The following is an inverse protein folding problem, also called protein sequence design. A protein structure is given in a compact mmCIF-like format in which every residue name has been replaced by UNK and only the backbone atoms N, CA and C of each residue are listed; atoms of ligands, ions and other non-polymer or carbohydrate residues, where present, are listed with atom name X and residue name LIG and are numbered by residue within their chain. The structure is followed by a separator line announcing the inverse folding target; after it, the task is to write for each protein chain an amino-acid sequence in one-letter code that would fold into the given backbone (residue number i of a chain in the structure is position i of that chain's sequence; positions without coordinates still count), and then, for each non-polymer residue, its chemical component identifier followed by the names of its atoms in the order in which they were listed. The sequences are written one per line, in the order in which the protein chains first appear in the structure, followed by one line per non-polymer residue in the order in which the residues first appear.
data_IF_517357246963
#
_entry.id   IF_517357246963
#
_cell.length_a   1.000
_cell.length_b   1.000
_cell.length_c   1.000
_cell.angle_alpha   90.00
_cell.angle_beta   90.00
_cell.angle_gamma   90.00
#
_symmetry.space_group_name_H-M   'P 1'
#
loop_
_entity.id
_entity.type
_entity.pdbx_description
1 polymer ?
#
# COMPACT_ATOMS: atom_id res chain seq x y z
N UNK A 1 -9.29 -5.17 30.74
CA UNK A 1 -8.61 -6.05 29.83
C UNK A 1 -9.04 -6.24 28.74
N UNK A 2 -9.79 -7.44 28.85
CA UNK A 2 -10.72 -8.58 28.07
C UNK A 2 -11.83 -7.64 27.07
N UNK A 3 -12.60 -7.26 28.11
CA UNK A 3 -13.49 -6.06 27.89
C UNK A 3 -13.39 -4.97 27.03
N UNK A 4 -12.33 -4.76 27.27
CA UNK A 4 -11.93 -2.89 26.76
C UNK A 4 -11.22 -3.31 25.16
N UNK A 5 -10.46 -4.28 24.86
CA UNK A 5 -10.18 -4.95 23.84
C UNK A 5 -11.44 -5.17 22.87
N UNK A 6 -12.39 -5.78 23.23
CA UNK A 6 -13.77 -6.29 22.31
C UNK A 6 -14.35 -4.68 22.33
N UNK A 7 -14.47 -3.93 22.92
CA UNK A 7 -14.96 -2.84 22.96
C UNK A 7 -14.21 -2.10 21.96
N UNK A 8 -12.99 -2.01 21.89
CA UNK A 8 -11.62 -1.65 20.93
C UNK A 8 -11.95 -2.16 19.20
N UNK A 9 -12.14 -3.55 19.20
CA UNK A 9 -12.31 -4.08 18.21
C UNK A 9 -13.66 -4.03 17.69
N UNK A 10 -15.08 -3.80 18.34
CA UNK A 10 -16.35 -3.42 18.05
C UNK A 10 -16.39 -2.28 17.41
N UNK A 11 -15.31 -1.16 17.53
CA UNK A 11 -15.66 0.27 17.58
C UNK A 11 -14.77 0.62 16.40
N UNK A 12 -13.53 -0.18 15.59
CA UNK A 12 -12.54 -0.92 14.59
C UNK A 12 -13.83 -0.49 13.65
N UNK A 13 -14.47 -1.54 13.85
CA UNK A 13 -15.80 -1.90 13.05
C UNK A 13 -16.69 -1.28 12.63
N UNK A 14 -16.49 -0.22 13.09
CA UNK A 14 -17.90 1.22 12.94
C UNK A 14 -17.29 2.11 12.13
N UNK A 15 -18.05 2.18 11.12
CA UNK A 15 -17.95 3.91 10.18
C UNK A 15 -17.73 4.89 10.84
N UNK A 16 -18.37 5.54 11.83
CA UNK A 16 -18.36 6.67 12.49
C UNK A 16 -17.09 6.97 13.06
N UNK A 17 -16.50 5.82 13.46
CA UNK A 17 -15.40 6.14 14.50
C UNK A 17 -14.08 5.65 14.16
N UNK A 18 -14.32 4.90 12.74
CA UNK A 18 -13.12 4.45 11.71
C UNK A 18 -13.05 6.25 10.98
N UNK A 19 -13.91 6.53 10.52
CA UNK A 19 -13.54 7.75 9.68
C UNK A 19 -13.01 8.95 10.69
N UNK A 20 -13.52 9.24 11.48
CA UNK A 20 -13.22 10.20 12.41
C UNK A 20 -11.96 9.87 13.01
N UNK A 21 -11.06 8.99 13.46
CA UNK A 21 -9.78 7.85 13.49
C UNK A 21 -8.82 8.39 12.46
N UNK A 22 -9.41 7.79 10.71
CA UNK A 22 -8.42 8.10 9.69
C UNK A 22 -8.20 9.32 9.46
N UNK A 23 -9.68 10.27 9.56
CA UNK A 23 -9.30 12.02 9.05
C UNK A 23 -8.14 12.20 9.89
N UNK A 24 -7.85 11.88 11.20
CA UNK A 24 -6.71 12.58 11.62
C UNK A 24 -5.37 11.79 11.77
N UNK A 25 -5.35 10.67 11.10
CA UNK A 25 -4.56 10.02 11.21
C UNK A 25 -3.79 9.83 9.86
N UNK A 26 -4.54 10.61 8.72
CA UNK A 26 -4.39 10.42 7.03
C UNK A 26 -3.30 11.81 6.94
N UNK A 27 -3.69 12.59 7.18
CA UNK A 27 -2.46 14.16 7.23
C UNK A 27 -1.02 13.85 7.20
N UNK A 28 -0.85 12.62 8.92
CA UNK A 28 0.49 12.69 9.33
C UNK A 28 1.27 11.22 8.35
N UNK A 29 0.70 10.36 8.22
CA UNK A 29 0.91 9.13 7.38
C UNK A 29 1.14 9.32 5.87
N UNK A 30 0.08 10.46 5.62
CA UNK A 30 0.55 11.04 4.22
C UNK A 30 1.75 11.92 4.07
N UNK A 31 1.54 12.95 4.89
CA UNK A 31 3.32 14.14 5.04
C UNK A 31 4.34 13.10 4.56
N UNK A 32 4.09 12.01 5.67
CA UNK A 32 5.74 10.96 5.66
C UNK A 32 5.55 10.15 5.25
N UNK A 33 4.37 9.54 4.22
CA UNK A 33 4.84 8.43 3.23
C UNK A 33 5.33 9.40 1.80
N UNK A 34 4.62 10.99 1.40
CA UNK A 34 5.01 11.63 1.03
C UNK A 34 6.86 12.18 0.55
N UNK A 35 7.28 12.55 2.20
CA UNK A 35 8.60 12.76 2.38
C UNK A 35 9.33 11.80 1.76
N UNK A 36 8.73 10.40 2.72
CA UNK A 36 9.86 9.18 1.86
C UNK A 36 9.90 8.80 0.32
N UNK A 37 8.93 8.87 -0.27
CA UNK A 37 8.91 8.40 -1.89
C UNK A 37 10.16 9.51 -2.07
N UNK A 38 9.90 10.98 -2.07
CA UNK A 38 10.48 12.01 -2.49
C UNK A 38 12.15 11.65 -2.01
N UNK A 39 12.39 11.62 -1.08
CA UNK A 39 13.87 11.64 -0.74
C UNK A 39 14.49 9.92 -0.96
N UNK A 40 13.94 8.92 -1.04
CA UNK A 40 14.22 8.02 -1.28
C UNK A 40 14.21 7.54 -2.96
N UNK A 41 13.49 8.28 -3.78
CA UNK A 41 13.21 8.41 -5.42
C UNK A 41 14.79 9.15 -5.63
N UNK A 42 14.76 10.47 -4.58
CA UNK A 42 15.90 11.42 -5.30
C UNK A 42 17.63 10.74 -5.28
N UNK A 43 17.54 9.74 -3.61
CA UNK A 43 18.46 9.30 -3.17
C UNK A 43 18.81 8.09 -4.41
N UNK A 44 17.33 7.63 -4.97
CA UNK A 44 17.82 6.12 -5.69
C UNK A 44 18.48 6.79 -7.19
N UNK A 45 17.59 7.77 -7.71
CA UNK A 45 18.18 8.60 -9.66
C UNK A 45 19.70 9.08 -9.18
N UNK A 46 20.02 9.86 -8.41
CA UNK A 46 21.17 10.81 -8.20
C UNK A 46 22.46 10.34 -7.29
N UNK A 47 22.13 9.41 -6.28
CA UNK A 47 22.99 9.17 -5.46
C UNK A 47 23.60 7.64 -5.63
N UNK A 48 22.72 6.59 -6.25
CA UNK A 48 23.24 5.18 -6.03
C UNK A 48 24.31 5.13 -7.66
N UNK A 49 24.89 4.21 -7.21
CA UNK A 49 26.22 3.96 -8.21
C UNK A 49 24.86 2.95 -9.61
N UNK A 50 25.66 3.21 -10.47
CA UNK A 50 25.50 2.82 -11.62
C UNK A 50 25.82 1.01 -11.74
N UNK A 51 25.07 -0.09 -11.98
CA UNK A 51 25.94 -1.18 -12.35
C UNK A 51 26.29 -1.12 -13.29
N UNK A 52 27.89 -2.39 -13.30
CA UNK A 52 28.82 -2.71 -14.26
C UNK A 52 28.32 -3.16 -15.54
N UNK A 53 26.82 -3.65 -15.37
CA UNK A 53 26.72 -4.40 -16.53
C UNK A 53 25.57 -3.52 -16.97
N UNK A 54 24.54 -3.03 -16.62
CA UNK A 54 23.34 -2.47 -16.85
C UNK A 54 23.33 -1.09 -16.95
N UNK A 55 24.21 -0.09 -16.50
CA UNK A 55 24.82 1.07 -16.46
C UNK A 55 23.39 1.92 -14.91
N UNK A 56 23.19 3.22 -15.94
CA UNK A 56 22.39 3.69 -15.51
C UNK A 56 20.57 2.98 -15.39
N UNK A 57 20.38 2.31 -16.25
CA UNK A 57 18.86 1.49 -16.56
C UNK A 57 19.05 0.78 -15.33
N UNK A 58 19.73 0.21 -14.67
CA UNK A 58 19.51 -0.22 -13.40
C UNK A 58 18.71 0.22 -11.77
N UNK A 59 18.91 1.83 -12.86
CA UNK A 59 17.79 2.49 -11.44
C UNK A 59 16.82 2.78 -11.74
N UNK A 60 15.63 1.96 -12.17
CA UNK A 60 14.78 1.40 -12.83
C UNK A 60 13.95 0.31 -11.52
N UNK A 61 15.40 -0.61 -10.71
CA UNK A 61 15.18 -0.87 -9.82
C UNK A 61 14.09 -0.60 -8.32
N UNK A 62 14.73 0.51 -7.83
CA UNK A 62 14.19 1.41 -7.11
C UNK A 62 12.62 1.95 -7.18
N UNK A 63 12.32 1.91 -8.54
CA UNK A 63 11.00 2.16 -8.25
C UNK A 63 9.79 1.05 -8.59
N UNK A 64 10.80 -0.03 -9.32
CA UNK A 64 9.67 -1.20 -9.73
C UNK A 64 9.46 -2.35 -8.71
N UNK A 65 11.07 -2.39 -7.89
CA UNK A 65 10.54 -3.24 -6.83
C UNK A 65 9.16 -2.97 -5.78
N UNK A 66 9.28 -2.14 -5.08
CA UNK A 66 8.76 -1.02 -4.37
C UNK A 66 6.90 -1.12 -5.04
N UNK A 67 7.12 -0.84 -6.31
CA UNK A 67 5.62 -0.63 -7.24
C UNK A 67 5.03 -2.63 -6.85
N UNK A 68 6.07 -3.26 -7.33
CA UNK A 68 5.35 -4.84 -7.05
C UNK A 68 5.16 -5.32 -5.30
N UNK A 69 5.81 -4.66 -4.72
CA UNK A 69 6.23 -5.33 -3.16
C UNK A 69 4.60 -4.85 -2.70
N UNK A 70 4.31 -3.56 -2.92
CA UNK A 70 3.32 -2.46 -2.41
C UNK A 70 1.92 -3.71 -3.36
N UNK A 71 1.98 -3.46 -4.71
CA UNK A 71 0.92 -4.50 -4.94
C UNK A 71 0.57 -5.92 -4.80
N UNK A 72 1.70 -6.32 -4.56
CA UNK A 72 1.70 -8.00 -4.00
C UNK A 72 0.91 -7.83 -2.56
N UNK A 73 1.37 -6.67 -1.72
CA UNK A 73 0.80 -6.72 0.04
C UNK A 73 -0.50 -5.96 -0.34
N UNK A 74 -0.88 -5.47 -0.99
CA UNK A 74 -2.61 -5.04 -1.51
C UNK A 74 -3.26 -6.16 -1.83
N UNK A 75 -2.78 -7.12 -2.25
CA UNK A 75 -3.52 -8.39 -3.19
C UNK A 75 -3.92 -9.13 -2.16
N UNK A 76 -2.73 -9.76 -0.70
CA UNK A 76 -2.91 -10.64 0.11
C UNK A 76 -3.85 -9.70 1.43
N UNK A 77 -3.76 -8.88 1.28
CA UNK A 77 -4.62 -8.17 2.44
C UNK A 77 -6.01 -8.18 2.17
N UNK A 78 -6.07 -7.78 0.61
CA UNK A 78 -7.71 -8.00 -0.07
C UNK A 78 -8.28 -9.52 -0.19
N UNK A 79 -7.47 -10.19 -0.05
CA UNK A 79 -8.01 -12.10 0.02
C UNK A 79 -8.43 -11.80 0.99
N UNK A 80 -7.55 -11.33 2.57
CA UNK A 80 -7.36 -11.75 3.67
C UNK A 80 -8.75 -11.75 4.45
N UNK A 81 -9.08 -9.72 3.67
CA UNK A 81 -10.12 -9.11 3.87
C UNK A 81 -11.43 -9.74 3.22
N UNK A 82 -11.59 -10.52 2.03
CA UNK A 82 -12.26 -11.14 1.16
C UNK A 82 -12.84 -12.39 2.37
N UNK A 83 -12.05 -13.37 2.43
CA UNK A 83 -12.28 -14.69 3.31
C UNK A 83 -12.98 -14.09 4.78
N UNK A 84 -12.67 -12.68 5.22
CA UNK A 84 -13.56 -12.19 6.54
C UNK A 84 -14.48 -11.85 5.82
N UNK A 85 -15.22 -11.23 5.04
CA UNK A 85 -15.95 -10.72 4.15
C UNK A 85 -17.02 -11.98 4.56
N UNK A 86 -16.37 -12.99 3.50
CA UNK A 86 -17.57 -14.30 3.44
C UNK A 86 -17.86 -14.80 4.62
N UNK A 87 -17.04 -14.82 5.37
CA UNK A 87 -16.91 -15.80 7.08
C UNK A 87 -17.73 -15.06 8.04
N UNK A 88 -17.43 -13.87 7.92
CA UNK A 88 -18.43 -13.40 9.05
C UNK A 88 -18.93 -11.65 8.62
N UNK A 89 -19.53 -11.46 7.03
CA UNK A 89 -20.47 -10.79 6.84
C UNK A 89 -19.86 -9.70 6.97
N UNK A 90 -18.86 -9.25 7.47
CA UNK A 90 -18.35 -7.61 7.69
C UNK A 90 -18.27 -6.69 6.99
N UNK A 91 -19.16 -5.80 6.65
CA UNK A 91 -19.54 -4.53 5.89
C UNK A 91 -18.04 -3.84 5.63
N UNK A 92 -17.21 -3.64 6.63
CA UNK A 92 -15.97 -2.85 6.66
C UNK A 92 -15.35 -3.50 5.75
N UNK A 93 -15.00 -4.47 5.60
CA UNK A 93 -13.97 -5.55 4.74
C UNK A 93 -14.58 -5.75 3.29
N UNK A 94 -15.82 -5.57 2.80
CA UNK A 94 -16.11 -5.33 1.62
C UNK A 94 -16.43 -3.77 1.34
N UNK A 95 -15.82 -2.68 1.89
CA UNK A 95 -15.55 -1.23 1.83
C UNK A 95 -13.74 -1.34 1.22
N UNK A 96 -13.03 -2.26 2.18
CA UNK A 96 -11.69 -2.03 2.46
C UNK A 96 -11.44 -2.51 1.03
N UNK A 97 -11.79 -3.74 0.68
CA UNK A 97 -11.70 -3.81 -0.94
C UNK A 97 -11.64 -3.54 -1.49
N UNK A 98 -12.97 -2.90 -1.74
CA UNK A 98 -13.34 -1.71 -2.85
C UNK A 98 -12.25 -0.55 -2.90
N UNK A 99 -12.08 0.03 -1.95
CA UNK A 99 -11.16 0.92 -1.51
C UNK A 99 -9.81 0.83 -2.29
N UNK A 100 -9.11 -0.40 -2.00
CA UNK A 100 -8.13 -0.91 -2.51
C UNK A 100 -8.01 -1.16 -3.84
N UNK A 101 -8.86 -1.87 -4.33
CA UNK A 101 -8.72 -2.47 -5.89
C UNK A 101 -8.35 -1.59 -6.66
N UNK A 102 -8.57 -0.67 -7.11
CA UNK A 102 -8.36 0.98 -8.05
C UNK A 102 -6.63 0.87 -7.73
N UNK A 103 -5.97 0.99 -6.29
CA UNK A 103 -4.58 1.43 -5.79
C UNK A 103 -3.82 0.39 -6.24
N UNK A 104 -4.53 -0.98 -6.00
CA UNK A 104 -3.72 -2.53 -6.54
C UNK A 104 -3.62 -2.38 -8.07
N UNK A 105 -4.23 -2.11 -8.35
CA UNK A 105 -4.43 -2.17 -9.90
C UNK A 105 -3.48 -1.08 -10.43
N UNK A 106 -3.47 -0.05 -9.99
CA UNK A 106 -2.81 1.14 -10.39
C UNK A 106 -0.87 0.65 -9.94
N UNK A 107 -1.31 0.43 -9.19
CA UNK A 107 0.93 -0.32 -8.72
C UNK A 107 1.24 -1.18 -9.67
N UNK A 108 0.00 -2.64 -10.07
CA UNK A 108 0.36 -3.14 -10.68
C UNK A 108 0.70 -3.13 -12.30
N UNK A 109 -0.31 -2.02 -12.37
CA UNK A 109 0.14 -1.34 -13.88
C UNK A 109 0.95 -0.80 -14.28
N UNK A 110 1.82 0.10 -13.15
CA UNK A 110 3.13 0.89 -12.52
C UNK A 110 4.14 -0.30 -13.06
N UNK A 111 4.01 -1.44 -12.10
CA UNK A 111 4.97 -2.56 -12.10
C UNK A 111 5.50 -3.37 -13.65
N UNK A 112 4.71 -3.65 -14.09
CA UNK A 112 4.35 -4.12 -15.82
C UNK A 112 4.74 -3.19 -16.78
N UNK A 113 4.42 -1.94 -16.51
CA UNK A 113 5.39 -0.57 -17.65
C UNK A 113 6.45 -1.00 -17.18
N UNK A 114 7.04 -0.82 -15.86
CA UNK A 114 8.52 -0.95 -15.80
C UNK A 114 9.25 -1.83 -16.27
N UNK A 115 8.54 -3.12 -16.11
CA UNK A 115 9.03 -4.17 -16.49
C UNK A 115 9.44 -4.44 -17.96
N UNK A 116 8.05 -3.99 -18.55
CA UNK A 116 8.24 -3.54 -20.02
C UNK A 116 9.54 -2.70 -20.60
N UNK A 117 10.04 -1.72 -19.76
CA UNK A 117 10.97 -0.73 -20.20
C UNK A 117 12.33 -1.55 -19.93
N UNK A 118 12.15 -2.24 -18.86
CA UNK A 118 13.50 -2.44 -18.41
C UNK A 118 13.95 -3.98 -19.68
N UNK A 119 13.00 -4.44 -20.32
CA UNK A 119 13.33 -5.28 -21.31
C UNK A 119 13.89 -4.68 -22.74
#
# INVERSE_FOLDING_TARGET
MFQALKNFYHKLGSYPWFYKISGKVIPFVGFFSISLIVISSIWGLFFSPTDAVQGDVYRIIYFHVPAVSVSQVIYYSMSVAAAVFLIWRMKMAGVYIKSLAPIGAAFTFIGLLLSLIHI
#
